data_IF_091292819460
#
_entry.id   IF_091292819460
#
_cell.length_a   1.000
_cell.length_b   1.000
_cell.length_c   1.000
_cell.angle_alpha   90.00
_cell.angle_beta   90.00
_cell.angle_gamma   90.00
#
_symmetry.space_group_name_H-M   'P 1'
#
loop_
_entity.id
_entity.type
_entity.pdbx_description
1 polymer ?
#
# COMPACT_ATOMS: atom_id res chain seq x y z
N UNK A 1 0.15 26.02 14.75
CA UNK A 1 0.05 26.42 13.41
C UNK A 1 0.43 24.91 12.55
N UNK A 2 -1.03 24.76 12.06
CA UNK A 2 -0.83 23.67 11.28
C UNK A 2 -0.20 23.85 10.28
N UNK A 3 0.77 22.59 9.69
CA UNK A 3 1.86 22.60 8.57
C UNK A 3 0.76 22.69 7.19
N UNK A 4 1.44 23.14 6.16
CA UNK A 4 0.86 23.57 4.45
C UNK A 4 0.97 21.44 4.40
N UNK A 5 0.36 20.92 3.07
CA UNK A 5 -0.11 19.80 2.96
C UNK A 5 1.14 19.95 2.39
N UNK A 6 1.78 18.24 1.96
CA UNK A 6 2.65 18.89 1.02
C UNK A 6 2.18 18.09 -0.59
N UNK A 7 0.79 17.74 -0.02
CA UNK A 7 -0.31 17.13 -1.34
C UNK A 7 -0.94 17.03 -1.16
N UNK A 8 -2.03 17.67 -1.89
CA UNK A 8 -3.71 17.69 -1.74
C UNK A 8 -3.68 16.16 -0.78
N UNK A 9 -4.63 15.69 0.03
CA UNK A 9 -5.16 15.01 0.79
C UNK A 9 -6.28 14.20 0.20
N UNK A 10 -6.12 12.44 0.27
CA UNK A 10 -6.41 11.56 -0.76
C UNK A 10 -7.59 10.32 0.12
N UNK A 11 -8.30 11.30 0.17
CA UNK A 11 -9.29 10.32 1.06
C UNK A 11 -10.33 9.48 0.60
N UNK A 12 -10.11 8.15 0.67
CA UNK A 12 -11.42 6.65 -0.12
C UNK A 12 -11.59 6.13 0.92
N UNK A 13 -13.27 6.33 0.88
CA UNK A 13 -13.81 5.52 1.79
C UNK A 13 -15.19 3.89 0.73
N UNK A 14 -14.96 2.91 1.06
CA UNK A 14 -15.37 1.84 1.20
C UNK A 14 -14.95 1.42 -0.57
N UNK A 15 -15.59 1.42 -1.42
CA UNK A 15 -15.27 1.71 -2.70
C UNK A 15 -14.14 2.05 -3.22
N UNK A 16 -14.21 3.40 -2.83
CA UNK A 16 -13.31 4.82 -3.69
C UNK A 16 -12.16 4.70 -2.96
N UNK A 17 -11.75 3.71 -1.89
CA UNK A 17 -10.33 3.29 -1.39
C UNK A 17 -9.59 2.66 -2.42
N UNK A 18 -10.24 2.08 -3.39
CA UNK A 18 -9.78 1.01 -4.31
C UNK A 18 -9.19 2.31 -5.50
N UNK A 19 -9.25 3.64 -5.43
CA UNK A 19 -9.06 4.47 -6.42
C UNK A 19 -7.41 5.43 -5.66
N UNK A 20 -6.44 5.32 -6.07
CA UNK A 20 -5.17 5.42 -6.29
C UNK A 20 -4.84 6.78 -6.09
N UNK A 21 -5.75 7.70 -6.58
CA UNK A 21 -5.42 9.07 -5.98
C UNK A 21 -7.01 9.44 -6.19
N UNK A 22 -7.80 9.52 -5.44
CA UNK A 22 -8.88 9.97 -4.77
C UNK A 22 -8.88 11.59 -4.72
N UNK A 23 -8.86 12.59 -5.18
CA UNK A 23 -8.48 13.94 -4.73
C UNK A 23 -9.95 14.64 -4.47
N UNK A 24 -11.26 14.06 -4.85
CA UNK A 24 -12.30 14.22 -4.66
C UNK A 24 -12.51 14.52 -3.48
N UNK A 25 -12.28 13.96 -1.95
CA UNK A 25 -12.13 13.72 -1.40
C UNK A 25 -13.85 13.85 -0.65
N UNK A 26 -14.81 13.52 -1.73
CA UNK A 26 -16.34 13.37 -1.11
C UNK A 26 -17.03 11.82 -1.29
N UNK A 27 -16.04 11.28 -0.90
CA UNK A 27 -16.39 9.63 -0.48
C UNK A 27 -17.44 9.63 0.70
N UNK A 28 -18.19 9.05 0.87
CA UNK A 28 -19.21 8.73 1.75
C UNK A 28 -18.97 8.03 2.89
N UNK A 29 -19.05 7.55 4.33
CA UNK A 29 -19.07 6.28 4.21
C UNK A 29 -20.43 5.57 4.37
N UNK A 30 -20.58 4.63 3.82
CA UNK A 30 -21.97 4.34 3.99
C UNK A 30 -22.51 3.32 4.48
N UNK A 31 -21.16 2.37 5.63
CA UNK A 31 -21.09 1.65 6.95
C UNK A 31 -20.11 1.78 7.50
N UNK A 32 -20.47 0.73 8.97
CA UNK A 32 -19.39 0.82 10.13
C UNK A 32 -18.10 -0.25 9.23
N UNK A 33 -18.64 -0.79 8.62
CA UNK A 33 -17.52 -1.51 8.45
C UNK A 33 -16.68 -1.04 7.23
N UNK A 34 -17.15 -0.24 7.04
CA UNK A 34 -15.81 0.69 5.29
C UNK A 34 -14.92 0.95 6.28
N UNK A 35 -13.60 0.86 5.18
CA UNK A 35 -12.25 1.14 5.73
C UNK A 35 -12.43 2.41 4.82
N UNK A 36 -11.69 3.34 5.66
CA UNK A 36 -11.30 4.95 4.98
C UNK A 36 -9.46 4.75 5.02
N UNK A 37 -9.28 4.72 3.61
CA UNK A 37 -8.41 5.15 3.50
C UNK A 37 -7.59 7.07 3.36
N UNK A 38 -6.62 7.27 3.83
CA UNK A 38 -6.01 8.48 3.85
C UNK A 38 -5.10 8.37 3.58
N UNK A 39 -4.48 9.05 2.57
CA UNK A 39 -3.39 9.48 2.59
C UNK A 39 -2.93 10.82 2.20
N UNK A 40 -2.00 11.18 3.12
CA UNK A 40 -1.53 12.79 3.57
C UNK A 40 -0.29 13.27 4.35
N UNK A 41 0.51 13.88 3.40
CA UNK A 41 1.75 14.70 4.00
C UNK A 41 1.84 16.06 4.34
N UNK A 42 2.78 16.28 5.55
CA UNK A 42 3.08 17.53 5.35
C UNK A 42 3.94 17.88 5.35
N UNK A 43 4.22 19.16 4.50
CA UNK A 43 5.72 20.41 4.69
C UNK A 43 5.86 20.73 5.36
N UNK A 44 7.72 20.78 6.11
CA UNK A 44 8.01 21.66 6.39
C UNK A 44 9.55 21.93 6.27
N UNK A 45 9.79 23.15 6.15
CA UNK A 45 11.29 23.87 5.28
C UNK A 45 11.22 23.47 4.29
N UNK A 46 10.47 23.47 3.46
CA UNK A 46 10.92 22.74 1.83
C UNK A 46 11.02 21.32 2.02
N UNK A 47 10.76 20.51 2.46
CA UNK A 47 10.95 19.04 3.00
C UNK A 47 9.20 18.13 3.11
N UNK A 48 9.10 17.47 2.46
CA UNK A 48 8.14 16.21 2.10
C UNK A 48 8.03 15.54 3.23
N UNK A 49 6.79 15.07 3.50
CA UNK A 49 6.29 13.64 4.18
C UNK A 49 5.33 13.08 3.30
N UNK A 50 5.12 12.14 3.07
CA UNK A 50 3.86 10.61 2.34
C UNK A 50 3.98 9.64 3.44
N UNK A 51 2.31 9.95 3.81
CA UNK A 51 2.20 8.61 4.80
C UNK A 51 0.43 8.39 4.71
N UNK A 52 0.47 6.74 4.00
CA UNK A 52 -0.84 6.13 3.98
C UNK A 52 -1.49 5.30 5.40
N UNK A 53 -2.58 5.77 5.68
CA UNK A 53 -2.91 4.50 6.77
C UNK A 53 -4.37 4.88 6.48
N UNK A 54 -4.95 3.19 6.57
CA UNK A 54 -6.25 2.55 6.35
C UNK A 54 -6.65 2.08 7.53
N UNK A 55 -7.88 2.75 7.78
CA UNK A 55 -8.61 2.45 9.23
C UNK A 55 -10.05 2.16 9.12
N UNK A 56 -10.72 0.96 10.14
CA UNK A 56 -12.38 1.01 9.93
C UNK A 56 -12.74 2.01 10.23
N UNK A 57 -14.17 2.24 9.66
CA UNK A 57 -15.19 3.77 9.81
C UNK A 57 -16.05 3.67 11.13
N UNK A 58 -15.76 2.56 11.23
CA UNK A 58 -16.61 1.91 12.55
C UNK A 58 -15.87 1.59 13.79
N UNK A 59 -14.72 1.75 14.07
CA UNK A 59 -13.28 1.17 14.70
C UNK A 59 -12.97 0.07 15.39
N UNK A 60 -13.23 -1.16 14.35
CA UNK A 60 -13.19 -2.35 14.63
C UNK A 60 -13.03 -2.91 12.88
N UNK A 61 -11.99 -3.80 12.63
CA UNK A 61 -11.83 -4.05 11.55
C UNK A 61 -12.94 -5.34 11.46
N UNK A 62 -13.87 -5.33 10.46
CA UNK A 62 -14.31 -6.91 9.70
C UNK A 62 -13.53 -7.20 9.60
N UNK A 63 -13.78 -8.66 9.24
CA UNK A 63 -13.17 -10.24 9.45
C UNK A 63 -11.94 -10.14 7.79
N UNK A 64 -12.64 -9.67 6.72
CA UNK A 64 -12.01 -10.42 5.77
C UNK A 64 -10.96 -8.69 5.22
N UNK A 65 -12.01 -7.91 5.74
CA UNK A 65 -10.82 -6.24 5.52
C UNK A 65 -9.92 -6.29 6.70
N UNK A 66 -9.83 -6.83 7.69
CA UNK A 66 -8.94 -7.39 8.83
C UNK A 66 -7.31 -8.37 7.78
N UNK A 67 -7.93 -9.18 7.41
CA UNK A 67 -7.21 -10.28 6.76
C UNK A 67 -6.57 -9.32 5.69
N UNK A 68 -7.37 -8.77 5.09
CA UNK A 68 -6.62 -7.82 3.36
C UNK A 68 -5.37 -6.71 3.99
N UNK A 69 -6.08 -6.13 5.24
CA UNK A 69 -5.03 -5.13 6.06
C UNK A 69 -3.57 -5.79 6.51
N UNK A 70 -4.09 -7.11 7.56
CA UNK A 70 -2.90 -7.57 8.16
C UNK A 70 -2.08 -8.02 7.00
N UNK A 71 -2.48 -8.77 5.49
CA UNK A 71 -1.73 -8.90 4.45
C UNK A 71 -0.84 -7.90 3.84
N UNK A 72 -1.52 -6.59 3.47
CA UNK A 72 -0.64 -5.36 3.39
C UNK A 72 0.59 -5.19 4.66
N UNK A 73 0.59 -5.10 5.58
CA UNK A 73 1.23 -5.10 7.05
C UNK A 73 2.43 -5.84 6.53
N UNK A 74 1.71 -7.28 6.58
CA UNK A 74 3.02 -8.23 6.03
C UNK A 74 4.02 -7.86 5.38
N UNK A 75 3.71 -7.43 3.81
CA UNK A 75 4.48 -7.09 3.28
C UNK A 75 4.63 -5.84 3.08
N UNK A 76 4.62 -4.47 3.98
CA UNK A 76 5.77 -3.52 4.68
C UNK A 76 6.53 -3.70 5.33
N UNK A 77 6.09 -4.53 6.40
CA UNK A 77 7.32 -4.72 7.62
C UNK A 77 8.36 -5.81 6.91
N UNK A 78 8.02 -6.34 5.85
CA UNK A 78 9.19 -7.58 5.25
C UNK A 78 10.00 -6.42 4.44
N UNK A 79 9.07 -5.25 3.85
CA UNK A 79 10.13 -4.55 2.72
C UNK A 79 10.48 -3.94 3.36
N UNK A 80 10.04 -3.06 4.40
CA UNK A 80 11.09 -2.33 4.94
C UNK A 80 12.85 -2.98 5.76
N UNK A 81 12.12 -4.16 6.07
CA UNK A 81 13.60 -5.30 6.85
C UNK A 81 14.40 -5.45 5.96
N UNK A 82 14.11 -4.88 4.28
CA UNK A 82 15.13 -5.52 3.27
C UNK A 82 15.70 -4.21 3.04
N UNK A 83 15.40 -2.86 3.35
CA UNK A 83 16.03 -1.65 2.69
C UNK A 83 16.56 -1.26 4.02
N UNK A 84 18.32 -1.28 3.32
CA UNK A 84 19.63 -0.77 4.12
C UNK A 84 20.73 -0.24 2.43
N UNK A 85 21.52 0.41 2.84
CA UNK A 85 22.59 0.72 2.15
C UNK A 85 23.05 -0.70 0.89
N UNK A 86 22.86 -0.35 -0.49
CA UNK A 86 23.35 -1.52 -1.23
C UNK A 86 22.45 -2.51 -1.72
N UNK A 87 21.45 -2.31 -0.59
CA UNK A 87 20.13 -2.74 -1.31
C UNK A 87 19.59 -2.55 -2.64
N UNK A 88 19.35 -3.18 -3.61
CA UNK A 88 18.85 -3.12 -5.12
C UNK A 88 17.41 -2.93 -4.84
N UNK A 89 16.58 -1.94 -5.21
CA UNK A 89 15.37 -1.38 -4.88
C UNK A 89 14.54 -1.99 -5.56
N UNK A 90 15.05 -2.18 -6.95
CA UNK A 90 13.82 -2.80 -7.64
C UNK A 90 13.59 -4.39 -7.26
N UNK A 91 15.15 -4.95 -7.16
CA UNK A 91 14.79 -6.66 -5.74
C UNK A 91 13.71 -5.96 -5.05
N UNK A 92 14.07 -5.25 -3.97
CA UNK A 92 13.04 -5.66 -2.94
C UNK A 92 11.26 -5.06 -3.68
N UNK A 93 10.97 -4.69 -4.84
CA UNK A 93 9.50 -4.08 -5.00
C UNK A 93 10.03 -5.45 -5.66
N UNK A 94 10.09 -5.96 -6.48
CA UNK A 94 9.84 -7.20 -7.10
C UNK A 94 9.51 -8.44 -6.05
N UNK A 95 10.11 -8.23 -4.61
CA UNK A 95 10.23 -9.70 -3.53
C UNK A 95 8.63 -9.03 -2.66
N UNK A 96 8.20 -7.86 -2.48
CA UNK A 96 7.01 -6.84 -2.03
C UNK A 96 5.95 -7.69 -3.16
N UNK A 97 6.25 -7.39 -4.30
CA UNK A 97 4.77 -8.28 -5.52
C UNK A 97 5.28 -9.86 -5.23
N UNK A 98 5.49 -10.50 -4.87
CA UNK A 98 5.77 -11.85 -4.74
C UNK A 98 4.79 -12.30 -3.17
N UNK A 99 5.73 -11.33 -2.63
CA UNK A 99 4.93 -11.50 -1.10
C UNK A 99 3.64 -10.99 -0.90
N UNK A 100 3.18 -10.12 -1.63
CA UNK A 100 1.74 -9.55 -1.81
C UNK A 100 1.24 -10.57 -2.78
N UNK A 101 1.54 -11.67 -3.66
CA UNK A 101 1.04 -12.77 -4.69
C UNK A 101 0.46 -13.60 -2.78
N UNK A 102 1.83 -14.20 -2.28
CA UNK A 102 1.68 -15.17 -1.95
C UNK A 102 0.44 -15.06 -0.59
N UNK A 103 0.64 -13.72 -0.36
CA UNK A 103 -0.51 -13.59 0.72
C UNK A 103 -2.09 -13.47 0.29
N UNK A 104 -2.36 -13.19 -1.08
CA UNK A 104 -3.46 -13.31 -2.25
C UNK A 104 -4.07 -14.44 -2.32
N UNK A 105 -2.73 -15.76 -2.45
CA UNK A 105 -3.18 -17.34 -2.20
C UNK A 105 -3.76 -17.74 -0.62
N UNK A 106 -2.73 -17.51 0.33
CA UNK A 106 -3.17 -17.62 1.63
C UNK A 106 -4.72 -17.22 1.88
N UNK A 107 -5.07 -15.78 1.23
CA UNK A 107 -7.19 -15.75 1.41
C UNK A 107 -7.33 -16.13 0.22
N UNK A 108 -6.79 -17.13 -0.39
CA UNK A 108 -8.04 -17.97 -1.52
C UNK A 108 -8.43 -17.11 -2.61
N UNK A 109 -7.70 -15.69 -2.55
CA UNK A 109 -8.45 -14.47 -3.86
C UNK A 109 -7.31 -15.43 -5.02
N UNK A 110 -6.10 -15.82 -5.00
CA UNK A 110 -5.48 -16.11 -6.00
C UNK A 110 -5.13 -17.81 -5.63
N UNK A 111 -4.90 -18.11 -6.87
CA UNK A 111 -4.11 -20.18 -6.62
C UNK A 111 -2.93 -20.13 -7.29
N UNK A 112 -2.60 -21.20 -7.32
CA UNK A 112 -1.41 -21.28 -7.98
C UNK A 112 -0.30 -20.96 -7.44
N UNK A 113 0.83 -21.01 -8.35
CA UNK A 113 2.39 -20.81 -7.80
C UNK A 113 2.69 -19.18 -7.42
N UNK A 114 3.05 -18.76 -6.66
CA UNK A 114 3.00 -17.16 -6.28
C UNK A 114 3.78 -16.60 -7.60
N UNK A 115 5.05 -16.98 -8.01
CA UNK A 115 5.85 -16.49 -9.41
C UNK A 115 5.50 -17.02 -10.45
N UNK A 116 4.38 -18.14 -10.98
CA UNK A 116 4.26 -17.69 -12.01
C UNK A 116 2.66 -17.02 -12.37
N UNK A 117 1.71 -16.20 -10.97
CA UNK A 117 1.00 -16.01 -11.33
C UNK A 117 1.57 -14.01 -11.16
N UNK A 118 2.97 -13.67 -10.68
CA UNK A 118 3.67 -12.65 -10.61
C UNK A 118 4.08 -12.51 -12.17
N UNK A 119 4.84 -13.24 -13.15
CA UNK A 119 5.19 -13.33 -14.65
C UNK A 119 4.40 -13.47 -15.01
N UNK A 120 2.77 -13.74 -15.13
CA UNK A 120 1.87 -13.66 -15.92
C UNK A 120 1.02 -12.07 -15.72
N UNK A 121 1.36 -11.27 -14.42
CA UNK A 121 1.15 -10.15 -14.25
C UNK A 121 0.02 -10.17 -13.16
N UNK A 122 -0.09 -10.84 -12.84
CA UNK A 122 -1.81 -11.35 -11.83
C UNK A 122 -1.20 -10.13 -10.28
N UNK A 123 0.09 -9.87 -10.37
CA UNK A 123 0.30 -8.72 -8.87
C UNK A 123 0.17 -7.64 -9.39
N UNK A 124 0.16 -6.69 -10.68
CA UNK A 124 -0.45 -5.48 -10.91
C UNK A 124 -1.93 -5.64 -11.06
N UNK A 125 -3.02 -6.66 -10.85
CA UNK A 125 -4.12 -6.41 -10.88
C UNK A 125 -4.19 -6.16 -9.27
N UNK A 126 -3.95 -6.62 -8.45
CA UNK A 126 -3.50 -5.94 -7.04
C UNK A 126 -3.15 -4.68 -6.11
N UNK A 127 -1.52 -4.83 -6.96
CA UNK A 127 -0.84 -3.84 -6.72
C UNK A 127 0.17 -2.71 -7.92
N UNK A 128 -1.20 -1.63 -8.66
CA UNK A 128 -0.71 -1.54 -10.11
C UNK A 128 0.52 -0.28 -9.85
N UNK A 129 0.95 -0.24 -8.72
CA UNK A 129 2.00 1.00 -8.43
C UNK A 129 3.21 0.34 -8.19
N UNK A 130 4.35 1.08 -7.95
CA UNK A 130 5.70 0.90 -7.36
C UNK A 130 5.28 0.65 -5.75
N UNK A 131 6.54 -0.21 -5.34
CA UNK A 131 6.86 -0.32 -3.54
C UNK A 131 6.98 1.05 -3.32
N UNK A 132 7.33 2.27 -3.52
CA UNK A 132 7.82 3.54 -3.35
C UNK A 132 8.22 4.34 -4.44
N UNK A 133 8.87 5.42 -4.11
CA UNK A 133 9.41 6.76 -4.74
C UNK A 133 10.91 6.77 -3.43
N UNK A 134 11.55 8.06 -4.22
CA UNK A 134 12.02 8.63 -3.51
C UNK A 134 11.13 10.17 -3.04
N UNK A 135 11.73 10.56 -1.65
CA UNK A 135 11.02 11.82 -0.78
C UNK A 135 12.12 12.55 -0.64
N UNK A 136 11.51 13.92 -0.40
CA UNK A 136 12.83 15.08 -0.16
C UNK A 136 11.92 16.12 -0.04
N UNK A 137 12.53 17.47 -1.37
CA UNK A 137 11.74 18.55 -1.55
C UNK A 137 10.74 18.68 -2.71
N UNK A 138 10.49 17.29 -3.18
CA UNK A 138 8.99 17.02 -3.91
C UNK A 138 8.73 15.62 -2.67
N UNK A 139 7.40 15.35 -2.91
CA UNK A 139 6.72 14.31 -2.64
C UNK A 139 7.03 13.04 -3.79
N UNK A 140 7.13 13.08 -5.05
CA UNK A 140 7.79 12.27 -5.64
C UNK A 140 9.42 12.83 -6.18
N UNK A 141 10.10 12.69 -5.30
CA UNK A 141 11.83 13.34 -6.14
C UNK A 141 12.11 12.42 -6.82
N UNK A 142 12.89 12.89 -7.10
CA UNK A 142 14.19 12.38 -8.10
C UNK A 142 15.65 12.73 -7.82
N UNK A 143 16.14 11.60 -7.85
CA UNK A 143 17.66 11.69 -7.61
C UNK A 143 19.07 12.01 -8.65
N UNK A 144 20.12 11.68 -8.26
CA UNK A 144 20.83 12.23 -9.63
C UNK A 144 20.93 11.30 -10.84
N UNK A 145 20.45 9.89 -10.53
CA UNK A 145 20.17 9.12 -11.36
C UNK A 145 18.68 8.69 -12.12
N UNK A 146 17.52 9.41 -11.49
CA UNK A 146 16.35 9.50 -12.09
C UNK A 146 15.45 9.09 -10.68
N UNK A 147 14.34 9.00 -10.53
CA UNK A 147 13.36 9.06 -10.32
C UNK A 147 13.47 7.55 -9.18
N UNK A 148 14.08 6.57 -9.76
CA UNK A 148 13.92 5.32 -9.21
C UNK A 148 15.39 5.30 -8.81
N UNK A 149 16.43 4.97 -7.47
CA UNK A 149 17.65 4.60 -7.57
C UNK A 149 17.83 3.13 -7.87
N UNK A 150 18.77 2.90 -8.59
CA UNK A 150 19.42 1.22 -8.91
C UNK A 150 19.25 0.55 -7.54
N UNK A 151 20.50 1.34 -6.18
CA UNK A 151 20.55 0.97 -5.64
C UNK A 151 20.32 1.92 -3.95
N UNK A 152 19.88 2.00 -2.89
CA UNK A 152 19.42 2.41 -2.34
C UNK A 152 20.95 2.44 -1.60
N UNK A 153 21.33 3.94 -0.97
CA UNK A 153 22.46 4.90 -0.82
C UNK A 153 21.96 5.45 0.60
N UNK A 154 23.07 5.80 1.94
CA UNK A 154 23.16 6.20 2.97
C UNK A 154 22.33 7.71 2.27
N UNK A 155 21.12 8.44 3.45
CA UNK A 155 20.90 9.66 3.11
C UNK A 155 19.91 9.97 2.11
N UNK A 156 19.53 8.63 1.49
CA UNK A 156 18.29 8.58 0.52
C UNK A 156 16.89 8.46 1.52
N UNK A 157 15.92 9.12 1.22
CA UNK A 157 14.99 8.80 1.66
C UNK A 157 13.71 8.31 0.85
N UNK A 158 12.86 7.50 1.29
CA UNK A 158 11.99 6.42 0.44
C UNK A 158 10.28 6.24 1.47
N UNK A 159 9.51 6.36 0.29
CA UNK A 159 8.29 5.83 0.69
C UNK A 159 8.33 4.05 0.65
N UNK A 160 7.65 3.58 1.74
CA UNK A 160 6.96 2.09 1.36
C UNK A 160 5.48 2.25 1.70
N UNK A 161 5.12 1.74 0.25
CA UNK A 161 3.99 1.79 0.36
C UNK A 161 2.84 0.11 -0.60
N UNK A 162 2.85 -0.68 0.17
CA UNK A 162 2.36 -1.79 -0.28
C UNK A 162 0.87 -1.07 -0.53
N UNK A 163 0.24 -2.03 -1.29
CA UNK A 163 -1.15 -2.03 -0.98
C UNK A 163 -2.32 -3.25 -2.10
N UNK A 164 -3.19 -3.18 -1.28
CA UNK A 164 -4.19 -4.63 -1.98
C UNK A 164 -5.50 -3.66 -2.25
N UNK A 165 -5.66 -3.60 -3.78
CA UNK A 165 -6.67 -2.69 -4.43
C UNK A 165 -7.96 -3.84 -4.90
N UNK A 166 -9.11 -3.80 -5.03
CA UNK A 166 -10.11 -4.64 -5.55
C UNK A 166 -10.62 -3.70 -7.15
N UNK A 167 -10.42 -3.13 -7.91
CA UNK A 167 -10.47 -2.61 -9.03
C UNK A 167 -11.26 -3.42 -10.40
N UNK A 168 -13.04 -3.25 -10.22
CA UNK A 168 -13.46 -3.99 -11.28
C UNK A 168 -13.23 -3.60 -12.70
N UNK A 169 -12.32 -2.55 -12.97
CA UNK A 169 -11.83 -2.22 -14.73
C UNK A 169 -10.19 -3.18 -14.56
N UNK A 170 -10.09 -3.38 -13.46
CA UNK A 170 -8.62 -4.04 -13.88
C UNK A 170 -9.10 -6.20 -13.40
N UNK A 171 -9.67 -6.11 -12.71
CA UNK A 171 -10.23 -7.56 -11.99
C UNK A 171 -11.16 -8.40 -13.47
N UNK A 172 -12.33 -7.58 -13.85
CA UNK A 172 -13.27 -8.13 -14.67
C UNK A 172 -12.69 -9.05 -16.41
N UNK A 173 -11.62 -7.72 -16.89
CA UNK A 173 -11.25 -8.29 -17.50
C UNK A 173 -10.15 -9.32 -17.62
N UNK A 174 -9.22 -9.41 -16.26
CA UNK A 174 -8.38 -10.42 -16.21
C UNK A 174 -8.97 -11.63 -15.77
N UNK A 175 -10.47 -11.93 -14.99
CA UNK A 175 -11.10 -12.67 -15.25
C UNK A 175 -11.59 -13.88 -16.38
N UNK A 176 -11.39 -13.12 -17.51
CA UNK A 176 -11.72 -13.63 -18.88
C UNK A 176 -10.23 -13.65 -19.76
N UNK A 177 -9.59 -12.90 -19.07
CA UNK A 177 -7.96 -13.69 -19.65
C UNK A 177 -7.43 -14.93 -19.65
N UNK A 178 -6.85 -15.24 -21.25
CA UNK A 178 -6.35 -16.23 -21.25
C UNK A 178 -5.20 -17.22 -20.16
N UNK A 179 -4.88 -16.28 -19.49
CA UNK A 179 -3.21 -16.23 -19.13
C UNK A 179 -3.58 -16.28 -17.51
N UNK A 180 -4.67 -15.34 -17.26
CA UNK A 180 -4.41 -14.78 -15.71
C UNK A 180 -5.99 -15.22 -15.39
N UNK A 181 -6.93 -16.11 -15.92
CA UNK A 181 -7.90 -16.63 -15.26
C UNK A 181 -7.77 -17.55 -14.55
N UNK A 182 -6.82 -18.65 -14.80
CA UNK A 182 -6.23 -19.72 -14.00
C UNK A 182 -5.66 -19.53 -12.58
N UNK A 183 -5.13 -18.49 -12.72
CA UNK A 183 -4.77 -18.01 -11.38
C UNK A 183 -5.99 -17.26 -10.13
N UNK A 184 -6.88 -16.46 -10.96
CA UNK A 184 -7.56 -16.29 -10.26
C UNK A 184 -8.89 -16.58 -9.37
N UNK A 185 -9.59 -16.39 -8.73
CA UNK A 185 -10.42 -17.24 -8.15
C UNK A 185 -11.84 -15.97 -7.50
N UNK A 186 -12.69 -16.20 -8.83
CA UNK A 186 -13.85 -15.38 -9.36
C UNK A 186 -14.44 -15.20 -7.78
N UNK A 187 -15.23 -16.34 -7.29
CA UNK A 187 -16.14 -15.96 -6.08
C UNK A 187 -15.64 -15.56 -4.86
N UNK A 188 -14.21 -15.92 -4.70
CA UNK A 188 -13.28 -15.11 -3.40
C UNK A 188 -13.31 -13.78 -3.78
N UNK A 189 -12.61 -13.54 -5.17
CA UNK A 189 -12.28 -11.99 -5.58
C UNK A 189 -13.97 -11.01 -5.27
N UNK A 190 -15.48 -11.66 -5.48
CA UNK A 190 -16.82 -10.77 -5.44
C UNK A 190 -16.73 -10.70 -4.31
N UNK A 191 -15.99 -12.39 -2.87
CA UNK A 191 -16.38 -11.44 -1.74
C UNK A 191 -15.72 -10.49 -1.04
N UNK A 192 -14.49 -10.44 -1.62
CA UNK A 192 -13.43 -9.10 -0.83
C UNK A 192 -13.57 -7.64 -1.83
N UNK A 193 -14.33 -7.74 -2.80
CA UNK A 193 -14.48 -6.51 -3.47
C UNK A 193 -14.76 -5.49 -2.80
N UNK A 194 -15.73 -5.46 -1.50
CA UNK A 194 -16.35 -4.80 -0.69
C UNK A 194 -15.22 -4.21 0.67
N UNK A 195 -14.06 -4.59 0.39
CA UNK A 195 -12.83 -4.08 0.80
C UNK A 195 -12.57 -2.73 0.55
N UNK A 196 -13.08 -2.69 -1.10
CA UNK A 196 -12.43 -1.39 -1.71
C UNK A 196 -10.54 -1.77 -1.64
N UNK A 197 -9.73 -1.09 -1.03
CA UNK A 197 -8.82 -1.03 -1.20
C UNK A 197 -8.17 -0.76 0.29
N UNK A 198 -6.89 -1.30 0.65
CA UNK A 198 -5.87 -0.96 1.50
C UNK A 198 -4.40 -0.55 1.23
N UNK A 199 -3.76 0.79 1.54
CA UNK A 199 -2.91 1.25 1.41
C UNK A 199 -2.30 1.10 2.69
N UNK A 200 -0.73 0.70 3.64
CA UNK A 200 -0.12 1.23 4.25
C UNK A 200 1.58 1.84 3.93
N UNK A 201 1.41 3.13 4.37
CA UNK A 201 2.71 4.14 3.79
C UNK A 201 3.41 4.22 4.82
N UNK A 202 5.12 4.08 4.77
CA UNK A 202 6.09 5.26 5.59
C UNK A 202 7.26 5.64 4.97
N UNK A 203 7.70 6.42 5.43
CA UNK A 203 8.69 7.61 4.99
C UNK A 203 10.21 6.40 5.86
N UNK A 204 10.88 5.98 5.07
CA UNK A 204 11.81 5.28 5.35
C UNK A 204 13.18 5.75 5.12
N UNK A 205 14.06 6.29 6.11
CA UNK A 205 15.59 6.94 6.02
C UNK A 205 16.68 5.59 6.08
N UNK A 206 17.51 5.80 5.13
CA UNK A 206 18.57 4.64 4.73
C UNK A 206 19.97 5.39 5.40
N UNK A 207 20.42 4.51 6.00
CA UNK A 207 21.31 4.67 7.21
C UNK A 207 22.53 4.26 6.84
N UNK A 208 23.84 3.84 6.99
CA UNK A 208 25.10 2.89 6.48
C UNK A 208 24.56 1.53 7.62
N UNK A 209 24.12 1.84 8.20
CA UNK A 209 23.87 0.36 9.17
C UNK A 209 22.50 -0.08 8.77
N UNK A 210 21.38 0.64 7.99
CA UNK A 210 20.30 -0.20 7.74
C UNK A 210 19.34 0.67 7.20
N UNK A 211 17.76 0.75 7.54
CA UNK A 211 17.15 1.86 7.64
C UNK A 211 16.52 2.37 8.61
N UNK A 212 15.83 3.21 8.70
CA UNK A 212 15.01 4.38 10.07
C UNK A 212 13.75 4.41 9.41
N UNK A 213 12.84 4.11 10.01
CA UNK A 213 11.18 4.42 9.94
C UNK A 213 11.03 5.39 10.28
N UNK A 214 10.66 6.44 10.20
CA UNK A 214 10.29 8.11 10.16
C UNK A 214 9.17 8.01 10.58
N UNK A 215 8.55 7.12 10.34
CA UNK A 215 6.63 7.35 10.59
C UNK A 215 6.42 6.80 11.66
N UNK A 216 5.93 7.24 12.79
CA UNK A 216 5.44 6.74 14.02
C UNK A 216 3.70 6.93 14.28
N UNK A 217 3.06 7.15 13.39
CA UNK A 217 1.75 6.55 13.15
C UNK A 217 1.39 5.32 13.10
N UNK A 218 0.44 4.85 14.33
CA UNK A 218 0.16 3.78 14.12
C UNK A 218 -0.07 2.99 13.27
N UNK A 219 0.24 1.86 13.30
CA UNK A 219 0.00 0.64 12.01
C UNK A 219 -1.04 -0.57 12.34
N UNK A 220 -0.92 -1.09 13.30
CA UNK A 220 -0.97 -2.42 14.05
C UNK A 220 -2.26 -2.60 13.86
N UNK A 221 -3.45 -3.69 13.36
CA UNK A 221 -4.08 -3.35 14.15
C UNK A 221 -5.13 -3.11 15.50
N UNK A 222 -4.46 -4.03 16.40
CA UNK A 222 -4.48 -3.46 17.81
C UNK A 222 -4.40 -2.16 18.37
N UNK A 223 -3.48 -1.47 17.55
CA UNK A 223 -3.07 -0.10 17.91
C UNK A 223 -4.25 0.93 17.42
N UNK A 224 -4.56 0.71 16.02
CA UNK A 224 -5.49 1.44 15.20
C UNK A 224 -6.87 1.27 16.13
N UNK A 225 -7.56 -0.01 16.29
CA UNK A 225 -9.01 -0.48 17.12
C UNK A 225 -8.67 0.33 18.27
N UNK A 226 -7.56 0.47 19.06
CA UNK A 226 -7.60 1.14 20.15
C UNK A 226 -7.50 2.84 20.05
N UNK A 227 -7.00 3.71 19.59
CA UNK A 227 -7.40 4.83 19.09
C UNK A 227 -8.80 5.03 18.50
N UNK A 228 -9.63 3.96 17.51
CA UNK A 228 -11.01 4.42 17.71
C UNK A 228 -11.91 4.18 18.11
N UNK A 229 -11.21 3.14 19.42
CA UNK A 229 -12.63 3.34 20.62
C UNK A 229 -12.55 4.67 21.27
N UNK A 230 -11.52 5.26 21.72
CA UNK A 230 -11.13 6.16 22.63
C UNK A 230 -11.68 7.80 21.59
N UNK A 231 -11.81 7.42 20.55
CA UNK A 231 -12.12 8.97 19.57
C UNK A 231 -14.13 8.39 19.89
#
# INVERSE_FOLDING_TARGET
KALPLAVPAEDGAGAHAATLHYERNDARVCSADDLVLVDAGAEWRGYTADITRTFPAGGKFEARRRAVYEAVLDVQVRAIAEMRAGANWQMVGARAKLNTVQNLIDLGIVRGNAQDAVMAGGCGLFLPHSLGHLLGLQVHDVGPDGPVPEALAPGHVVTCEPGIYFVDGLLEPALEDRFLKDFLVRDEIERFKAVGGVRIEDNVAITEDGAVNLTTCPKTVEEIEAICRDA
#
